data_IF_023168536443
#
_entry.id   IF_023168536443
#
_cell.length_a   1.000
_cell.length_b   1.000
_cell.length_c   1.000
_cell.angle_alpha   90.00
_cell.angle_beta   90.00
_cell.angle_gamma   90.00
#
_symmetry.space_group_name_H-M   'P 1'
#
loop_
_entity.id
_entity.type
_entity.pdbx_description
1 polymer ?
#
# COMPACT_ATOMS: atom_id res chain seq x y z
N UNK A 1 92.03 -15.05 35.96
CA UNK A 1 90.77 -14.06 35.56
C UNK A 1 89.73 -15.04 34.72
N UNK A 2 88.48 -14.87 36.07
CA UNK A 2 87.47 -15.58 35.82
C UNK A 2 86.66 -15.19 35.05
N UNK A 3 85.99 -15.35 33.89
CA UNK A 3 84.57 -14.17 32.93
C UNK A 3 83.61 -14.79 33.48
N UNK A 4 82.76 -14.40 34.17
CA UNK A 4 81.60 -14.82 34.63
C UNK A 4 80.48 -14.20 33.04
N UNK A 5 79.81 -15.49 31.97
CA UNK A 5 79.26 -15.08 31.19
C UNK A 5 77.38 -14.28 31.84
N UNK A 6 76.95 -13.31 31.18
CA UNK A 6 75.94 -12.48 31.74
C UNK A 6 74.54 -13.89 31.49
N UNK A 7 74.00 -13.95 32.65
CA UNK A 7 73.00 -14.78 32.06
C UNK A 7 71.56 -14.04 31.25
N UNK A 8 71.46 -14.86 30.63
CA UNK A 8 70.26 -14.30 29.35
C UNK A 8 68.65 -14.79 29.95
N UNK A 9 68.18 -13.40 30.78
CA UNK A 9 66.88 -13.78 31.03
C UNK A 9 65.98 -13.44 29.93
N UNK A 10 65.35 -14.58 29.53
CA UNK A 10 64.35 -14.79 28.84
C UNK A 10 63.28 -13.81 29.39
N UNK A 11 62.64 -12.94 28.82
CA UNK A 11 61.23 -11.81 28.71
C UNK A 11 60.64 -13.29 28.33
N UNK A 12 59.68 -14.22 29.20
CA UNK A 12 58.54 -14.55 29.03
C UNK A 12 57.22 -13.79 28.58
N UNK A 13 57.27 -13.29 27.53
CA UNK A 13 56.25 -12.36 26.81
C UNK A 13 54.67 -12.75 27.46
N UNK A 14 53.95 -12.69 28.14
CA UNK A 14 53.00 -12.78 28.64
C UNK A 14 52.18 -12.97 27.46
N UNK A 15 51.29 -13.37 27.28
CA UNK A 15 50.11 -13.21 26.32
C UNK A 15 48.78 -12.23 26.71
N UNK A 16 49.00 -11.82 25.48
CA UNK A 16 47.70 -10.95 25.60
C UNK A 16 45.94 -11.41 25.34
N UNK A 17 45.37 -10.83 26.20
CA UNK A 17 43.40 -10.73 25.86
C UNK A 17 43.24 -11.52 24.40
N UNK A 18 44.03 -10.87 23.58
CA UNK A 18 43.78 -11.14 21.88
C UNK A 18 44.29 -12.53 21.72
N UNK A 19 45.34 -12.29 22.12
CA UNK A 19 45.91 -13.82 22.03
C UNK A 19 45.76 -14.82 22.72
N UNK A 20 45.04 -15.17 23.98
CA UNK A 20 44.58 -15.92 24.31
C UNK A 20 42.82 -16.34 23.65
N UNK A 21 41.91 -15.41 23.02
CA UNK A 21 40.84 -15.61 22.25
C UNK A 21 41.07 -16.29 20.63
N UNK A 22 42.43 -15.70 20.55
CA UNK A 22 42.54 -16.26 19.20
C UNK A 22 42.93 -17.49 19.58
N UNK A 23 43.50 -18.10 20.31
CA UNK A 23 43.69 -19.76 20.49
C UNK A 23 42.50 -20.60 21.02
N UNK A 24 41.47 -19.86 22.26
CA UNK A 24 40.41 -20.73 22.14
C UNK A 24 39.41 -20.47 20.94
N UNK A 25 39.71 -19.63 19.96
CA UNK A 25 39.14 -19.69 18.99
C UNK A 25 39.48 -20.68 17.70
N UNK A 26 40.38 -20.96 17.85
CA UNK A 26 41.01 -22.13 17.10
C UNK A 26 41.25 -23.60 17.59
N UNK A 27 41.35 -23.32 19.31
CA UNK A 27 41.06 -24.89 19.90
C UNK A 27 39.44 -25.66 19.74
N UNK A 28 38.27 -24.27 20.14
CA UNK A 28 37.04 -24.61 19.59
C UNK A 28 36.76 -25.22 17.95
N UNK A 29 37.34 -24.89 17.09
CA UNK A 29 37.56 -24.96 15.74
C UNK A 29 38.36 -26.35 15.35
N UNK A 30 38.87 -26.86 16.20
CA UNK A 30 39.39 -28.25 16.41
C UNK A 30 39.58 -29.20 17.45
N UNK A 31 38.02 -29.18 17.87
CA UNK A 31 37.61 -29.48 18.80
C UNK A 31 37.81 -30.23 20.12
N UNK A 32 39.39 -29.18 20.28
CA UNK A 32 39.57 -29.15 21.63
C UNK A 32 38.91 -28.49 22.71
N UNK A 33 37.86 -28.90 23.02
CA UNK A 33 37.36 -28.19 24.13
C UNK A 33 37.30 -27.60 25.81
N UNK A 34 38.59 -28.45 26.03
CA UNK A 34 39.58 -27.96 27.17
C UNK A 34 40.41 -27.43 27.08
N UNK A 35 41.39 -27.38 25.92
CA UNK A 35 41.74 -26.29 25.47
C UNK A 35 40.87 -24.89 25.12
N UNK A 36 40.19 -24.94 24.58
CA UNK A 36 39.24 -23.41 24.41
C UNK A 36 38.49 -23.00 25.89
N UNK A 37 37.87 -23.66 26.62
CA UNK A 37 37.89 -23.29 27.88
C UNK A 37 38.68 -22.66 28.87
N UNK A 38 40.07 -23.09 28.79
CA UNK A 38 41.34 -22.81 29.10
C UNK A 38 41.57 -21.61 28.74
N UNK A 39 41.62 -21.24 27.84
CA UNK A 39 42.24 -19.94 27.18
C UNK A 39 41.56 -18.97 27.28
N UNK A 40 39.80 -18.99 27.26
CA UNK A 40 38.98 -18.34 27.43
C UNK A 40 39.01 -17.74 28.88
N UNK A 41 39.19 -19.00 29.86
CA UNK A 41 39.14 -18.37 31.12
C UNK A 41 40.89 -17.73 31.63
N UNK A 42 41.71 -17.49 30.87
CA UNK A 42 43.16 -17.32 30.93
C UNK A 42 42.88 -15.86 30.89
N UNK A 43 41.91 -15.52 29.51
CA UNK A 43 41.59 -13.60 28.83
C UNK A 43 40.96 -13.38 29.91
N UNK A 44 39.81 -13.56 30.81
CA UNK A 44 39.39 -13.45 32.19
C UNK A 44 39.96 -13.49 33.08
N UNK A 45 41.58 -13.80 33.59
CA UNK A 45 41.82 -13.74 34.17
C UNK A 45 42.90 -12.00 34.14
N UNK A 46 43.12 -12.08 33.01
CA UNK A 46 43.77 -10.22 32.21
C UNK A 46 42.52 -9.38 32.27
N UNK A 47 41.30 -9.77 31.97
CA UNK A 47 40.27 -8.73 31.60
C UNK A 47 39.30 -9.41 32.30
N UNK A 48 38.93 -9.22 33.39
CA UNK A 48 37.16 -10.01 34.11
C UNK A 48 35.87 -9.56 33.52
N UNK A 49 36.19 -8.61 32.82
CA UNK A 49 34.79 -7.98 32.43
C UNK A 49 34.83 -8.10 30.68
N UNK A 50 35.93 -9.25 29.93
CA UNK A 50 35.95 -9.29 28.59
C UNK A 50 34.66 -9.75 28.23
N UNK A 51 33.85 -9.03 27.20
CA UNK A 51 32.56 -9.65 26.60
C UNK A 51 32.81 -10.76 25.71
N UNK A 52 33.56 -10.82 24.92
CA UNK A 52 34.09 -12.41 23.98
C UNK A 52 34.53 -13.25 25.01
N UNK A 53 34.88 -13.23 25.83
CA UNK A 53 35.37 -14.34 26.74
C UNK A 53 34.61 -14.93 27.59
N UNK A 54 33.34 -14.08 28.04
CA UNK A 54 31.89 -14.59 29.02
C UNK A 54 31.02 -15.05 27.69
N UNK A 55 31.06 -14.37 26.60
CA UNK A 55 30.08 -15.34 25.52
C UNK A 55 30.72 -16.41 25.24
N UNK A 56 32.15 -16.96 24.76
CA UNK A 56 32.87 -17.94 24.50
C UNK A 56 32.03 -19.18 25.41
N UNK A 57 32.71 -18.48 26.92
CA UNK A 57 32.08 -19.65 27.94
C UNK A 57 30.95 -19.87 28.35
N UNK A 58 29.95 -18.75 28.36
CA UNK A 58 28.39 -19.02 28.20
C UNK A 58 27.73 -20.14 26.91
N UNK A 59 28.71 -19.96 25.97
CA UNK A 59 28.31 -20.69 24.42
C UNK A 59 28.61 -22.15 25.13
N UNK A 60 29.65 -22.13 25.51
CA UNK A 60 29.84 -23.71 25.84
C UNK A 60 29.79 -24.59 26.96
N UNK A 61 29.30 -23.69 27.82
CA UNK A 61 28.09 -23.90 29.33
C UNK A 61 26.68 -24.59 28.40
N UNK A 62 26.03 -23.14 27.51
CA UNK A 62 24.82 -24.41 26.51
C UNK A 62 25.32 -25.16 25.89
N UNK A 63 26.00 -25.12 25.48
CA UNK A 63 26.65 -27.07 24.73
C UNK A 63 26.53 -27.65 25.92
N UNK A 64 27.02 -28.06 27.06
CA UNK A 64 26.76 -28.67 27.86
C UNK A 64 25.41 -28.93 28.81
N UNK A 65 24.52 -27.95 28.46
CA UNK A 65 23.23 -28.03 29.00
C UNK A 65 23.56 -27.50 30.66
N UNK A 66 24.51 -26.40 31.01
CA UNK A 66 24.49 -26.06 32.01
C UNK A 66 24.43 -24.69 31.96
N UNK A 67 22.95 -24.58 31.87
CA UNK A 67 21.92 -23.59 31.76
C UNK A 67 22.77 -21.86 32.87
N UNK A 68 22.51 -22.54 34.03
CA UNK A 68 22.92 -21.76 35.04
C UNK A 68 24.07 -20.89 35.02
N UNK A 69 25.23 -21.93 34.49
CA UNK A 69 26.43 -20.73 34.08
C UNK A 69 26.22 -20.20 32.79
N UNK A 70 25.83 -20.92 31.57
CA UNK A 70 25.52 -19.97 30.71
C UNK A 70 24.83 -19.13 31.20
N UNK A 71 24.15 -18.39 31.53
CA UNK A 71 22.96 -17.24 32.02
C UNK A 71 24.14 -16.52 32.57
N UNK A 72 24.78 -16.66 34.03
CA UNK A 72 25.47 -15.91 34.44
C UNK A 72 27.11 -15.35 33.64
N UNK A 73 27.11 -16.23 32.51
CA UNK A 73 28.44 -16.01 31.54
C UNK A 73 27.98 -14.84 30.82
N UNK A 74 26.78 -15.31 30.06
CA UNK A 74 26.04 -14.49 29.09
C UNK A 74 25.37 -12.69 30.39
N UNK A 75 25.02 -12.95 30.66
CA UNK A 75 24.52 -11.64 31.76
C UNK A 75 26.36 -11.04 31.73
N UNK A 76 27.18 -11.64 32.30
CA UNK A 76 28.63 -10.59 32.44
C UNK A 76 28.85 -9.84 30.97
N UNK A 77 28.80 -10.49 30.30
CA UNK A 77 29.11 -10.58 28.89
C UNK A 77 28.26 -8.82 28.35
N UNK A 78 26.99 -9.31 28.44
CA UNK A 78 26.06 -8.24 27.94
C UNK A 78 25.98 -6.87 29.14
N UNK A 79 26.07 -7.09 30.16
CA UNK A 79 26.46 -6.10 31.52
C UNK A 79 28.19 -5.67 30.88
N UNK A 80 28.66 -5.42 30.17
CA UNK A 80 30.04 -5.08 29.47
C UNK A 80 30.03 -4.88 28.29
N UNK A 81 29.47 -5.29 27.46
CA UNK A 81 28.64 -4.75 26.11
C UNK A 81 27.30 -5.03 26.04
N UNK A 82 26.44 -3.58 26.61
CA UNK A 82 24.84 -3.92 26.43
C UNK A 82 24.29 -3.72 24.89
N UNK A 83 25.34 -2.63 24.13
CA UNK A 83 25.39 -2.60 22.77
C UNK A 83 24.86 -3.36 21.64
N UNK A 84 25.30 -4.75 22.07
CA UNK A 84 25.97 -6.19 21.35
C UNK A 84 24.74 -6.80 21.42
N UNK A 85 23.94 -6.61 20.28
CA UNK A 85 22.63 -7.36 20.48
C UNK A 85 22.77 -8.95 20.46
N UNK A 86 23.94 -9.47 19.48
CA UNK A 86 24.12 -11.15 19.75
C UNK A 86 24.21 -11.71 21.04
N UNK A 87 24.76 -10.80 21.89
CA UNK A 87 24.65 -11.53 23.45
C UNK A 87 23.67 -11.72 24.62
N UNK A 88 22.82 -10.28 23.77
CA UNK A 88 21.62 -10.33 24.53
C UNK A 88 20.34 -11.65 23.88
N UNK A 89 21.21 -11.78 22.73
CA UNK A 89 20.09 -13.40 21.80
C UNK A 89 21.01 -14.34 22.14
N UNK A 90 22.05 -14.24 22.67
CA UNK A 90 22.46 -15.80 23.86
C UNK A 90 22.06 -15.79 25.23
N UNK A 91 21.25 -14.63 25.37
CA UNK A 91 20.94 -14.86 26.88
C UNK A 91 19.61 -15.33 26.72
N UNK A 92 18.72 -14.85 25.94
CA UNK A 92 17.72 -15.20 25.64
C UNK A 92 17.50 -16.43 25.22
N UNK A 93 18.36 -17.26 24.39
CA UNK A 93 18.41 -18.62 24.45
C UNK A 93 18.95 -19.02 25.54
N UNK A 94 19.60 -18.73 26.25
CA UNK A 94 20.33 -19.70 27.70
C UNK A 94 18.75 -19.60 28.62
N UNK A 95 18.09 -18.29 29.16
CA UNK A 95 16.46 -18.70 29.58
C UNK A 95 15.49 -19.48 29.06
N UNK A 96 15.64 -19.57 27.64
CA UNK A 96 14.34 -20.34 26.70
C UNK A 96 14.47 -21.98 26.98
N UNK A 97 16.03 -21.94 26.95
CA UNK A 97 16.43 -23.29 27.40
C UNK A 97 16.28 -23.78 29.10
N UNK A 98 16.29 -22.95 30.00
CA UNK A 98 15.91 -22.90 31.35
C UNK A 98 14.58 -23.18 31.51
N UNK A 99 13.52 -22.98 30.41
CA UNK A 99 12.22 -22.53 30.87
C UNK A 99 12.01 -20.94 32.10
N UNK A 100 13.18 -20.30 31.58
CA UNK A 100 12.29 -18.84 32.00
C UNK A 100 11.91 -17.72 30.92
N UNK A 101 10.42 -17.90 30.61
CA UNK A 101 10.20 -17.12 29.90
C UNK A 101 10.01 -15.42 29.65
N UNK A 102 9.86 -14.99 31.18
CA UNK A 102 10.09 -13.70 31.34
C UNK A 102 11.63 -13.14 31.21
N UNK A 103 12.10 -13.85 31.74
CA UNK A 103 14.15 -13.30 31.53
C UNK A 103 14.21 -13.90 29.81
N UNK A 104 13.91 -14.44 29.17
CA UNK A 104 14.01 -14.75 27.88
C UNK A 104 13.14 -13.55 27.31
N UNK A 105 12.19 -13.02 27.59
CA UNK A 105 11.25 -11.54 27.04
C UNK A 105 12.12 -10.11 27.02
N UNK A 106 12.80 -10.38 28.45
CA UNK A 106 13.62 -9.51 28.98
C UNK A 106 14.98 -9.08 28.25
N UNK A 107 15.49 -10.24 27.91
CA UNK A 107 16.98 -10.77 26.86
C UNK A 107 16.33 -10.26 25.45
N UNK A 108 15.36 -10.18 24.69
CA UNK A 108 15.26 -10.30 23.51
C UNK A 108 14.00 -8.63 23.37
N UNK A 109 13.93 -8.15 24.15
CA UNK A 109 13.86 -6.81 24.05
C UNK A 109 14.89 -5.96 23.99
N UNK A 110 15.72 -6.33 25.29
CA UNK A 110 16.94 -5.71 25.03
C UNK A 110 17.73 -5.95 23.69
N UNK A 111 17.64 -6.69 23.09
CA UNK A 111 18.14 -7.07 21.65
C UNK A 111 17.74 -5.85 21.23
N UNK A 112 16.14 -6.14 20.53
CA UNK A 112 15.30 -5.29 20.15
C UNK A 112 15.47 -3.64 20.16
N UNK A 113 16.08 -3.19 21.60
CA UNK A 113 16.22 -1.91 22.06
C UNK A 113 17.74 -1.15 21.42
N UNK A 114 18.39 -2.18 20.90
CA UNK A 114 19.74 -1.87 20.45
C UNK A 114 20.02 -2.09 18.65
N UNK A 115 18.98 -2.85 18.25
CA UNK A 115 18.41 -3.05 16.97
C UNK A 115 17.12 -3.46 16.59
N UNK A 116 15.95 -2.32 16.58
CA UNK A 116 14.69 -2.72 16.23
C UNK A 116 14.36 -3.68 15.26
N UNK A 117 15.25 -3.39 14.29
CA UNK A 117 15.44 -4.26 13.22
C UNK A 117 15.77 -5.55 13.02
N UNK A 118 16.23 -6.23 14.60
CA UNK A 118 16.89 -7.39 13.92
C UNK A 118 16.38 -8.72 14.36
N UNK A 119 16.33 -9.31 13.45
CA UNK A 119 15.60 -9.70 12.64
C UNK A 119 15.29 -11.35 13.22
N UNK A 120 16.71 -11.99 14.44
CA UNK A 120 16.45 -13.14 14.97
C UNK A 120 15.39 -12.82 16.29
N UNK A 121 15.90 -11.37 16.71
CA UNK A 121 15.20 -11.01 17.64
C UNK A 121 13.74 -11.16 17.81
N UNK A 122 13.02 -10.86 16.59
CA UNK A 122 11.76 -10.22 15.99
C UNK A 122 11.14 -12.16 16.38
N UNK A 123 11.35 -12.86 15.43
CA UNK A 123 11.30 -14.13 15.44
C UNK A 123 10.81 -14.78 16.69
N UNK A 124 12.16 -14.99 17.69
CA UNK A 124 12.21 -15.81 19.41
C UNK A 124 11.23 -14.49 20.03
N UNK A 125 11.13 -13.30 19.72
CA UNK A 125 10.23 -12.70 20.74
C UNK A 125 8.60 -13.13 20.18
N UNK A 126 8.28 -13.23 18.81
CA UNK A 126 7.41 -13.63 18.44
C UNK A 126 6.91 -14.94 18.85
N UNK A 127 7.44 -16.15 18.55
CA UNK A 127 7.53 -17.16 18.91
C UNK A 127 7.39 -17.71 20.41
N UNK A 128 7.92 -16.40 21.08
CA UNK A 128 7.66 -16.55 22.77
C UNK A 128 5.90 -16.16 22.98
N UNK A 129 5.76 -15.31 22.30
CA UNK A 129 4.47 -14.96 22.65
C UNK A 129 3.41 -15.83 22.34
N UNK A 130 3.65 -16.52 20.69
CA UNK A 130 2.56 -17.15 20.42
C UNK A 130 2.75 -18.67 21.46
N UNK A 131 4.15 -18.96 21.89
CA UNK A 131 3.76 -19.87 22.94
C UNK A 131 3.15 -19.71 24.11
N UNK A 132 3.21 -18.83 24.12
CA UNK A 132 2.47 -18.02 25.78
C UNK A 132 1.31 -17.51 25.58
N UNK A 133 0.38 -17.96 24.23
CA UNK A 133 -0.98 -17.38 24.11
C UNK A 133 -1.01 -16.11 24.17
N UNK A 134 -0.16 -15.26 24.06
CA UNK A 134 -0.39 -14.00 24.00
C UNK A 134 -0.34 -13.44 22.20
N UNK A 135 -1.48 -13.58 22.22
CA UNK A 135 -1.34 -13.46 20.04
C UNK A 135 -1.76 -11.95 20.01
N UNK A 136 -1.96 -10.91 20.60
CA UNK A 136 -2.08 -9.67 20.22
C UNK A 136 -0.31 -9.07 20.55
N UNK A 137 0.27 -9.69 21.60
CA UNK A 137 2.16 -9.02 21.59
C UNK A 137 2.69 -9.93 20.31
N UNK A 138 2.51 -10.67 20.21
CA UNK A 138 2.85 -11.53 19.00
C UNK A 138 2.50 -11.01 17.38
N UNK A 139 1.66 -10.84 17.06
CA UNK A 139 1.25 -9.69 15.85
C UNK A 139 2.09 -8.97 15.43
N UNK A 140 2.19 -7.64 16.20
CA UNK A 140 2.98 -6.76 16.05
C UNK A 140 4.46 -7.34 15.42
N UNK A 141 4.68 -8.64 16.38
CA UNK A 141 6.65 -9.40 16.42
C UNK A 141 6.00 -9.86 15.08
N UNK A 142 5.15 -10.56 14.23
CA UNK A 142 5.55 -11.29 13.69
C UNK A 142 4.91 -10.28 12.40
N UNK A 143 4.15 -9.16 12.04
CA UNK A 143 4.72 -8.16 11.48
C UNK A 143 6.04 -8.03 10.72
N UNK A 144 6.60 -7.74 11.91
CA UNK A 144 8.05 -7.15 11.57
C UNK A 144 9.06 -8.17 10.92
N UNK A 145 8.84 -9.04 11.23
CA UNK A 145 9.34 -10.62 10.75
C UNK A 145 8.50 -10.44 9.13
N UNK A 146 7.52 -10.22 8.64
CA UNK A 146 6.87 -10.52 7.37
C UNK A 146 7.30 -9.20 6.90
N UNK A 147 7.30 -8.34 7.06
CA UNK A 147 7.90 -6.92 6.67
C UNK A 147 9.46 -6.72 6.16
N UNK A 148 10.17 -7.24 6.74
CA UNK A 148 11.64 -7.86 6.93
C UNK A 148 12.19 -8.91 5.35
N UNK A 149 11.01 -9.96 5.65
CA UNK A 149 10.98 -10.87 4.83
C UNK A 149 11.43 -10.56 3.27
N UNK A 150 10.85 -9.01 2.82
CA UNK A 150 11.45 -8.06 1.26
C UNK A 150 13.08 -8.58 1.15
N UNK A 151 13.73 -8.33 2.48
CA UNK A 151 14.93 -7.94 2.07
C UNK A 151 15.63 -9.72 1.83
N UNK A 152 15.65 -10.56 2.26
CA UNK A 152 15.54 -11.52 2.25
C UNK A 152 15.52 -12.63 0.65
N UNK A 153 16.05 -11.96 -0.42
CA UNK A 153 15.07 -12.27 -1.38
C UNK A 153 15.86 -14.05 -1.30
N UNK A 154 17.07 -14.51 -1.01
CA UNK A 154 17.35 -15.84 -1.15
C UNK A 154 17.71 -16.61 -0.08
N UNK A 155 16.66 -16.44 0.84
CA UNK A 155 16.59 -17.11 2.11
C UNK A 155 16.67 -18.26 2.32
N UNK A 156 17.08 -19.21 3.01
CA UNK A 156 17.37 -20.20 3.17
C UNK A 156 16.00 -21.33 3.20
N UNK A 157 15.26 -22.32 2.72
CA UNK A 157 14.81 -22.86 3.23
C UNK A 157 13.85 -22.85 4.66
N UNK A 158 14.94 -22.99 5.72
CA UNK A 158 13.89 -22.97 7.46
C UNK A 158 13.76 -21.60 7.54
N UNK A 159 14.67 -20.52 7.02
CA UNK A 159 13.59 -19.03 7.25
C UNK A 159 12.53 -18.32 6.03
N UNK A 160 12.94 -19.23 5.00
CA UNK A 160 11.25 -18.59 4.77
C UNK A 160 10.25 -19.52 4.70
N UNK A 161 10.49 -20.77 5.89
CA UNK A 161 9.42 -21.14 6.31
C UNK A 161 8.66 -20.87 7.46
N UNK A 162 9.71 -19.83 7.99
CA UNK A 162 9.51 -18.48 9.26
C UNK A 162 8.88 -17.31 8.32
N UNK A 163 9.28 -16.74 7.49
CA UNK A 163 7.91 -16.25 6.55
C UNK A 163 6.51 -16.30 6.01
N UNK A 164 7.09 -17.27 6.23
CA UNK A 164 5.46 -18.77 5.56
C UNK A 164 4.69 -18.57 6.47
N UNK A 165 5.45 -18.87 8.05
CA UNK A 165 4.44 -19.19 9.13
C UNK A 165 3.99 -17.12 9.27
N UNK A 166 4.97 -16.55 9.58
CA UNK A 166 4.50 -14.84 9.82
C UNK A 166 3.36 -14.78 8.95
N UNK A 167 3.16 -14.47 7.43
CA UNK A 167 1.97 -14.33 6.76
C UNK A 167 1.03 -15.21 7.23
N UNK A 168 1.13 -16.47 7.36
CA UNK A 168 -0.20 -16.95 7.96
C UNK A 168 -1.16 -17.12 9.49
N UNK A 169 -0.03 -16.70 10.54
CA UNK A 169 -0.22 -16.15 11.28
C UNK A 169 -1.38 -14.51 11.11
N UNK A 170 -0.30 -13.53 10.43
CA UNK A 170 -1.00 -12.24 10.20
C UNK A 170 -2.57 -12.39 9.33
N UNK A 171 -2.31 -13.44 8.38
CA UNK A 171 -3.76 -13.35 8.00
C UNK A 171 -4.98 -13.86 8.90
N UNK A 172 -4.70 -15.15 9.60
CA UNK A 172 -5.90 -15.91 10.35
C UNK A 172 -5.96 -15.22 11.54
N UNK A 173 -5.28 -14.18 11.55
CA UNK A 173 -5.38 -13.04 13.13
C UNK A 173 -6.55 -12.37 12.34
N UNK A 174 -6.47 -11.64 11.09
CA UNK A 174 -7.00 -10.41 10.49
C UNK A 174 -8.11 -11.82 9.87
N UNK A 175 -8.12 -12.66 9.53
CA UNK A 175 -9.52 -13.26 9.67
C UNK A 175 -10.57 -13.99 10.45
N UNK A 176 -10.26 -13.79 12.06
CA UNK A 176 -10.21 -13.83 13.19
C UNK A 176 -10.58 -12.54 13.90
N UNK A 177 -10.46 -11.61 13.38
CA UNK A 177 -10.86 -10.09 13.67
C UNK A 177 -12.32 -9.65 12.55
N UNK A 178 -12.38 -10.57 11.85
CA UNK A 178 -13.04 -10.12 10.37
C UNK A 178 -14.69 -10.74 10.68
N UNK A 179 -14.33 -11.54 11.21
CA UNK A 179 -15.28 -13.21 12.23
C UNK A 179 -15.48 -12.13 13.14
N UNK A 180 -14.76 -11.41 13.94
CA UNK A 180 -15.58 -10.50 15.00
C UNK A 180 -16.43 -9.64 14.55
N UNK A 181 -16.28 -8.85 13.95
CA UNK A 181 -16.63 -7.69 13.24
C UNK A 181 -18.02 -8.18 12.90
N UNK A 182 -18.04 -9.32 12.03
CA UNK A 182 -19.23 -9.90 11.12
C UNK A 182 -20.29 -9.96 12.33
N UNK A 183 -20.11 -10.98 13.52
CA UNK A 183 -20.63 -10.94 14.56
C UNK A 183 -21.43 -9.75 15.35
N UNK A 184 -20.41 -9.46 15.70
CA UNK A 184 -20.63 -7.95 16.40
C UNK A 184 -21.53 -6.71 15.57
N UNK A 185 -21.36 -6.79 14.79
CA UNK A 185 -21.97 -5.71 13.93
C UNK A 185 -23.41 -5.97 13.18
N UNK A 186 -23.31 -7.24 12.97
CA UNK A 186 -24.61 -7.91 12.75
C UNK A 186 -25.92 -7.33 12.86
N UNK A 187 -26.54 -6.98 13.67
CA UNK A 187 -27.69 -6.47 13.91
C UNK A 187 -27.85 -4.90 13.47
N UNK A 188 -26.78 -4.33 13.51
CA UNK A 188 -26.50 -2.76 13.40
C UNK A 188 -26.42 -2.78 11.62
N UNK A 189 -25.84 -3.69 11.24
CA UNK A 189 -25.67 -3.57 9.65
C UNK A 189 -26.67 -3.96 8.75
N UNK A 190 -27.75 -4.85 9.65
CA UNK A 190 -29.19 -5.00 8.94
C UNK A 190 -29.98 -3.67 9.01
N UNK A 191 -29.94 -3.11 10.31
CA UNK A 191 -30.75 -2.08 10.48
C UNK A 191 -30.00 -0.63 9.67
N UNK A 192 -28.94 -0.47 9.51
CA UNK A 192 -28.35 0.54 8.84
C UNK A 192 -28.96 0.87 7.73
N UNK A 193 -28.55 2.23 7.66
CA UNK A 193 -29.00 2.82 5.70
C UNK A 193 -27.54 2.11 4.86
N UNK A 194 -27.90 1.65 3.22
CA UNK A 194 -27.68 1.23 2.46
C UNK A 194 -26.01 2.06 2.47
N UNK A 195 -25.93 3.91 2.63
CA UNK A 195 -24.91 4.35 2.84
C UNK A 195 -23.89 4.06 4.24
N UNK A 196 -24.68 4.46 4.95
CA UNK A 196 -24.06 3.90 6.47
C UNK A 196 -23.27 2.52 6.51
N UNK A 197 -24.08 1.90 5.85
CA UNK A 197 -23.42 -0.19 5.76
C UNK A 197 -22.42 0.23 5.12
N UNK A 198 -22.58 0.72 3.85
CA UNK A 198 -21.12 1.01 2.83
C UNK A 198 -19.83 1.51 3.64
N UNK A 199 -20.44 2.89 4.45
CA UNK A 199 -19.36 3.28 5.14
C UNK A 199 -18.47 2.44 6.14
N UNK A 200 -19.18 1.66 6.57
CA UNK A 200 -18.54 0.90 7.89
C UNK A 200 -17.75 0.13 7.42
N UNK A 201 -18.64 -0.56 6.36
CA UNK A 201 -18.21 -2.08 5.81
C UNK A 201 -16.36 -1.84 5.37
N UNK A 202 -16.31 -0.55 4.41
CA UNK A 202 -15.11 -0.02 4.20
C UNK A 202 -13.94 0.57 4.85
N UNK A 203 -14.20 1.12 6.48
CA UNK A 203 -13.38 1.59 7.35
C UNK A 203 -13.00 -0.11 8.24
N UNK A 204 -13.94 -0.84 8.02
CA UNK A 204 -13.45 -2.12 8.47
C UNK A 204 -12.31 -2.95 7.48
N UNK A 205 -12.92 -3.09 6.05
CA UNK A 205 -11.84 -3.33 5.17
C UNK A 205 -10.19 -2.68 5.41
N UNK A 206 -10.54 -1.36 5.47
CA UNK A 206 -9.39 -0.53 5.86
C UNK A 206 -8.15 -0.73 7.22
N UNK A 207 -9.14 -1.39 8.25
CA UNK A 207 -8.91 -1.39 9.08
C UNK A 207 -8.02 -2.83 9.14
N UNK A 208 -8.81 -3.94 8.87
CA UNK A 208 -7.93 -4.99 8.07
C UNK A 208 -6.69 -5.21 7.35
N UNK A 209 -6.44 -3.77 7.03
CA UNK A 209 -5.40 -3.88 6.18
C UNK A 209 -5.82 -4.37 4.66
N UNK A 210 -6.75 -4.58 4.36
CA UNK A 210 -7.45 -5.31 2.95
C UNK A 210 -7.76 -4.30 2.03
N UNK A 211 -8.13 -3.05 2.69
CA UNK A 211 -8.21 -1.89 1.52
C UNK A 211 -7.27 -0.57 1.89
N UNK A 212 -6.63 -0.65 0.89
CA UNK A 212 -6.16 0.86 0.95
C UNK A 212 -7.18 2.34 0.63
N UNK A 213 -6.53 3.08 1.60
CA UNK A 213 -7.51 4.69 1.67
C UNK A 213 -6.63 5.54 0.55
N UNK A 214 -7.55 5.92 -0.61
CA UNK A 214 -7.52 6.79 -1.47
C UNK A 214 -7.76 8.12 -1.42
N UNK A 215 -7.18 8.87 -1.92
CA UNK A 215 -7.13 10.45 -1.69
C UNK A 215 -7.52 10.82 -3.17
N UNK A 216 -7.75 12.51 -3.05
CA UNK A 216 -7.95 12.83 -4.49
C UNK A 216 -6.22 13.62 -5.04
N UNK A 217 -6.28 12.93 -6.25
CA UNK A 217 -5.05 13.45 -6.90
C UNK A 217 -5.22 14.22 -8.09
N UNK A 218 -5.40 15.09 -8.34
CA UNK A 218 -5.62 16.25 -9.36
C UNK A 218 -4.66 16.65 -10.11
N UNK A 219 -4.87 16.48 -11.49
CA UNK A 219 -3.36 17.18 -12.80
C UNK A 219 -3.60 18.40 -12.03
N UNK A 220 -4.68 19.72 -12.25
CA UNK A 220 -5.47 20.63 -12.33
C UNK A 220 -5.26 21.11 -10.94
N UNK A 221 -6.95 21.77 -10.12
CA UNK A 221 -7.19 22.81 -9.38
C UNK A 221 -7.26 21.45 -8.18
N UNK A 222 -7.16 21.33 -7.32
CA UNK A 222 -7.17 20.87 -6.23
C UNK A 222 -7.96 21.49 -5.10
N UNK A 223 -9.29 21.34 -4.93
CA UNK A 223 -10.10 21.97 -4.03
C UNK A 223 -10.06 21.85 -2.25
N UNK A 224 -9.20 22.49 -1.35
CA UNK A 224 -9.15 21.77 0.15
C UNK A 224 -10.40 20.96 0.84
N UNK A 225 -10.63 20.27 1.73
CA UNK A 225 -11.63 20.15 2.56
C UNK A 225 -13.08 19.63 1.96
N UNK A 226 -13.07 19.22 0.34
CA UNK A 226 -14.30 18.41 -0.06
C UNK A 226 -13.60 16.99 0.50
N UNK A 227 -14.76 16.09 0.49
CA UNK A 227 -14.74 14.64 1.03
C UNK A 227 -13.74 13.98 -0.56
N UNK A 228 -13.19 12.97 -0.29
CA UNK A 228 -12.53 12.03 -1.19
C UNK A 228 -13.61 11.29 -0.93
N UNK A 229 -15.11 11.29 -1.85
CA UNK A 229 -15.67 9.78 -1.80
C UNK A 229 -15.57 9.24 -3.09
N UNK A 230 -15.32 7.69 -3.26
CA UNK A 230 -15.18 6.85 -4.89
C UNK A 230 -16.25 7.37 -5.58
N UNK A 231 -17.86 7.00 -5.41
CA UNK A 231 -18.38 7.23 -5.34
C UNK A 231 -19.86 7.87 -4.62
N UNK A 232 -20.32 9.24 -5.00
CA UNK A 232 -21.06 10.14 -4.53
C UNK A 232 -22.33 9.45 -4.56
N UNK A 233 -22.69 9.76 -3.19
CA UNK A 233 -24.31 9.14 -2.94
C UNK A 233 -25.27 9.91 -3.74
N UNK A 234 -26.28 8.79 -4.52
CA UNK A 234 -27.24 9.19 -5.52
C UNK A 234 -28.25 10.75 -5.13
N UNK A 235 -28.19 10.38 -4.20
CA UNK A 235 -29.13 11.63 -2.96
C UNK A 235 -28.79 13.17 -3.76
N UNK A 236 -27.19 13.42 -3.59
CA UNK A 236 -26.80 14.73 -4.58
C UNK A 236 -27.19 15.13 -5.99
N UNK A 237 -27.69 14.17 -6.17
CA UNK A 237 -27.69 14.37 -7.63
C UNK A 237 -29.57 13.99 -8.12
N UNK A 238 -30.21 14.01 -7.47
CA UNK A 238 -31.94 13.79 -8.04
C UNK A 238 -32.51 13.66 -9.05
N UNK A 239 -31.85 14.82 -9.86
CA UNK A 239 -32.04 14.95 -11.45
C UNK A 239 -31.52 13.70 -12.44
N UNK A 240 -30.26 13.10 -11.52
CA UNK A 240 -30.04 11.71 -12.46
C UNK A 240 -31.21 10.42 -12.74
N UNK A 241 -32.73 11.10 -11.82
CA UNK A 241 -33.75 9.99 -12.30
C UNK A 241 -34.40 10.62 -13.87
N UNK A 242 -34.25 11.75 -13.88
CA UNK A 242 -34.57 12.37 -15.12
C UNK A 242 -34.10 11.70 -16.17
N UNK A 243 -32.67 12.57 -16.21
CA UNK A 243 -31.94 11.64 -17.06
C UNK A 243 -31.81 10.21 -17.92
N UNK A 244 -32.08 9.13 -16.58
CA UNK A 244 -32.22 7.91 -16.66
C UNK A 244 -33.91 7.69 -17.57
N UNK A 245 -34.76 8.30 -17.54
CA UNK A 245 -35.83 8.37 -18.42
C UNK A 245 -35.65 8.24 -19.56
N UNK A 246 -34.66 8.90 -20.27
CA UNK A 246 -34.39 9.22 -21.59
C UNK A 246 -32.97 8.23 -21.99
N UNK A 247 -32.85 7.35 -21.36
CA UNK A 247 -31.66 6.07 -22.08
C UNK A 247 -32.11 5.82 -23.25
N UNK A 248 -33.08 5.54 -23.48
CA UNK A 248 -33.25 4.28 -24.82
C UNK A 248 -33.19 5.34 -25.91
N UNK A 249 -34.03 6.40 -25.76
CA UNK A 249 -33.85 7.46 -26.88
C UNK A 249 -32.29 8.29 -26.75
N UNK A 250 -31.35 8.32 -26.08
CA UNK A 250 -29.73 8.51 -26.19
C UNK A 250 -29.17 7.58 -26.60
N UNK A 251 -29.69 6.08 -25.87
CA UNK A 251 -28.91 4.48 -27.09
C UNK A 251 -29.26 4.43 -28.06
N UNK A 252 -30.83 5.15 -28.75
CA UNK A 252 -31.39 4.81 -30.11
C UNK A 252 -29.79 6.08 -31.14
N UNK A 253 -29.85 7.10 -30.58
CA UNK A 253 -28.68 7.82 -31.29
C UNK A 253 -27.51 7.59 -31.45
N UNK A 254 -26.89 6.98 -30.08
CA UNK A 254 -25.58 6.51 -30.31
C UNK A 254 -25.14 5.01 -31.27
N UNK A 255 -26.32 3.84 -31.49
CA UNK A 255 -26.18 2.42 -31.74
C UNK A 255 -26.15 3.40 -33.14
N UNK A 256 -27.23 4.19 -34.10
CA UNK A 256 -27.41 4.91 -35.05
C UNK A 256 -26.23 5.27 -35.54
N UNK A 257 -25.47 5.87 -34.71
CA UNK A 257 -23.89 6.49 -34.59
C UNK A 257 -22.64 5.65 -35.29
N UNK A 258 -23.51 4.65 -34.40
CA UNK A 258 -22.15 3.26 -34.23
C UNK A 258 -22.48 2.81 -35.36
N UNK A 259 -23.45 2.77 -36.33
CA UNK A 259 -24.02 1.97 -37.53
C UNK A 259 -23.79 2.99 -38.84
N UNK A 260 -23.36 4.01 -38.89
CA UNK A 260 -23.23 4.86 -40.11
C UNK A 260 -21.87 4.35 -40.80
N UNK A 261 -21.46 4.96 -41.95
CA UNK A 261 -20.38 4.92 -42.23
C UNK A 261 -19.20 5.79 -41.72
N UNK A 262 -19.51 7.01 -40.87
CA UNK A 262 -19.11 7.81 -40.61
C UNK A 262 -19.30 8.31 -39.05
N UNK A 263 -19.30 7.65 -37.86
CA UNK A 263 -19.55 7.85 -36.71
C UNK A 263 -19.16 9.26 -36.06
N UNK A 264 -18.42 9.89 -36.24
CA UNK A 264 -17.53 10.93 -36.19
C UNK A 264 -16.86 10.99 -34.72
N UNK A 265 -16.20 9.77 -34.79
CA UNK A 265 -15.59 9.59 -33.47
C UNK A 265 -14.03 9.83 -33.68
N UNK A 266 -13.53 10.44 -32.76
CA UNK A 266 -11.73 10.28 -32.42
C UNK A 266 -11.44 9.85 -31.50
N UNK A 267 -10.13 9.52 -31.37
CA UNK A 267 -9.17 8.47 -30.57
C UNK A 267 -9.11 9.95 -28.81
N UNK A 268 -9.72 8.97 -28.12
CA UNK A 268 -9.75 9.62 -26.86
C UNK A 268 -8.27 10.39 -26.57
N UNK A 269 -7.29 9.33 -26.46
CA UNK A 269 -6.10 9.58 -26.22
C UNK A 269 -5.13 10.35 -27.08
N UNK A 270 -4.58 11.30 -27.04
CA UNK A 270 -3.84 11.70 -27.97
C UNK A 270 -2.28 12.41 -27.46
N UNK A 271 -1.68 11.57 -27.31
CA UNK A 271 -0.44 12.32 -26.90
C UNK A 271 0.98 13.36 -28.31
N UNK A 272 1.26 14.19 -27.28
CA UNK A 272 1.78 15.03 -28.44
C UNK A 272 3.41 14.10 -28.99
N UNK A 273 3.67 14.14 -30.11
CA UNK A 273 5.28 13.28 -30.44
C UNK A 273 6.34 13.03 -29.88
N UNK A 274 6.66 12.52 -29.86
CA UNK A 274 8.03 12.10 -29.13
C UNK A 274 7.86 12.03 -27.39
N UNK A 275 6.59 11.35 -26.94
CA UNK A 275 6.09 11.16 -25.94
C UNK A 275 6.99 9.73 -25.33
N UNK A 276 7.67 9.47 -24.06
CA UNK A 276 7.97 8.43 -24.10
C UNK A 276 6.82 7.39 -23.70
N UNK A 277 7.08 6.05 -23.76
CA UNK A 277 6.55 4.89 -23.51
C UNK A 277 5.68 5.08 -22.07
N UNK A 278 4.15 5.03 -22.17
CA UNK A 278 3.76 4.89 -21.16
C UNK A 278 2.57 4.14 -20.96
N UNK A 279 1.57 4.42 -19.63
CA UNK A 279 0.26 3.75 -19.80
C UNK A 279 -1.05 3.63 -20.39
N UNK A 280 -0.57 4.91 -21.08
CA UNK A 280 -1.85 5.27 -22.93
C UNK A 280 -1.27 4.86 -23.83
N UNK A 281 0.20 4.01 -23.93
CA UNK A 281 0.43 4.49 -25.34
C UNK A 281 -0.09 3.35 -25.97
N UNK A 282 -0.79 2.12 -26.13
CA UNK A 282 -1.55 1.62 -26.37
C UNK A 282 -2.88 1.88 -26.63
N UNK A 283 -3.17 3.21 -26.11
CA UNK A 283 -5.13 3.94 -26.60
C UNK A 283 -4.53 5.42 -27.68
N UNK A 284 -2.60 5.39 -27.64
CA UNK A 284 -2.55 6.71 -28.31
C UNK A 284 -2.87 6.34 -29.66
N UNK A 285 -3.59 7.83 -30.36
CA UNK A 285 -3.92 7.76 -31.61
C UNK A 285 -5.11 6.86 -31.97
N UNK A 286 -5.71 5.52 -31.14
CA UNK A 286 -5.97 5.02 -31.27
C UNK A 286 -7.85 5.00 -31.06
N UNK A 287 -8.84 4.30 -31.94
CA UNK A 287 -9.87 4.18 -31.96
C UNK A 287 -10.42 3.37 -30.43
N UNK A 288 -9.39 2.64 -30.34
CA UNK A 288 -9.69 1.75 -28.89
C UNK A 288 -10.77 2.30 -27.94
N UNK A 289 -10.29 2.81 -27.26
CA UNK A 289 -10.89 4.29 -27.03
C UNK A 289 -11.00 5.47 -27.20
N UNK A 290 -12.58 5.60 -27.99
CA UNK A 290 -12.61 6.87 -28.40
C UNK A 290 -13.75 7.75 -28.26
N UNK A 291 -13.89 8.91 -28.56
CA UNK A 291 -14.99 9.85 -28.29
C UNK A 291 -15.83 10.53 -29.11
N UNK A 292 -17.43 10.94 -28.89
CA UNK A 292 -17.98 11.84 -29.88
C UNK A 292 -18.14 13.28 -28.86
N UNK A 293 -17.52 14.29 -29.37
CA UNK A 293 -17.57 15.01 -27.73
C UNK A 293 -18.97 15.82 -28.23
N UNK A 294 -19.80 16.05 -27.71
CA UNK A 294 -21.37 17.14 -27.94
C UNK A 294 -20.45 18.58 -27.39
N UNK A 295 -20.19 18.69 -25.83
CA UNK A 295 -19.72 19.59 -25.33
C UNK A 295 -17.91 19.67 -25.13
N UNK A 296 -17.34 20.00 -25.17
CA UNK A 296 -15.85 20.24 -24.97
C UNK A 296 -15.17 21.71 -24.36
N UNK A 297 -14.78 21.55 -22.83
CA UNK A 297 -14.57 22.79 -22.41
C UNK A 297 -15.15 23.94 -21.94
N UNK A 298 -16.27 23.46 -21.95
CA UNK A 298 -17.97 24.40 -21.94
C UNK A 298 -18.00 24.81 -23.82
N UNK A 299 -17.50 24.76 -24.56
CA UNK A 299 -17.94 24.33 -25.92
C UNK A 299 -18.69 23.81 -26.17
N UNK A 300 -20.01 24.49 -26.60
CA UNK A 300 -21.06 22.93 -27.78
C UNK A 300 -20.04 23.27 -29.03
N UNK A 301 -20.18 21.39 -29.33
CA UNK A 301 -19.76 21.35 -30.64
C UNK A 301 -21.04 21.02 -32.09
N UNK A 302 -21.07 22.07 -32.53
CA UNK A 302 -22.88 22.15 -33.27
C UNK A 302 -22.43 20.87 -34.28
N UNK A 303 -21.46 20.57 -34.97
CA UNK A 303 -21.40 19.54 -36.00
C UNK A 303 -21.61 18.32 -35.20
N UNK A 304 -21.24 17.98 -33.61
CA UNK A 304 -21.55 16.42 -33.02
C UNK A 304 -23.27 16.72 -32.71
N UNK A 305 -23.59 17.47 -31.81
CA UNK A 305 -24.51 17.83 -31.56
C UNK A 305 -25.71 17.55 -32.52
N UNK A 306 -25.63 17.84 -33.86
CA UNK A 306 -26.27 17.46 -35.15
C UNK A 306 -26.62 16.14 -35.20
N UNK A 307 -25.90 15.43 -34.78
CA UNK A 307 -25.61 13.74 -34.90
C UNK A 307 -26.26 13.15 -34.18
N UNK A 308 -26.37 14.14 -32.74
CA UNK A 308 -27.30 13.18 -31.59
C UNK A 308 -27.93 14.36 -30.96
N UNK A 309 -29.09 15.31 -31.79
CA UNK A 309 -30.02 16.22 -31.58
C UNK A 309 -30.81 16.20 -30.02
N UNK A 310 -31.69 15.08 -29.88
CA UNK A 310 -32.31 14.27 -28.81
C UNK A 310 -31.48 14.95 -27.59
N UNK A 311 -29.99 14.12 -27.69
CA UNK A 311 -29.18 13.96 -26.27
C UNK A 311 -28.92 15.21 -25.94
N UNK A 312 -28.15 16.28 -26.91
CA UNK A 312 -28.34 17.70 -26.86
C UNK A 312 -29.02 18.15 -26.37
N UNK A 313 -30.09 18.44 -26.71
CA UNK A 313 -31.59 19.00 -26.14
C UNK A 313 -31.43 18.71 -24.65
N UNK A 314 -31.53 17.51 -24.78
CA UNK A 314 -32.06 16.71 -22.62
C UNK A 314 -30.41 17.02 -22.15
N UNK A 315 -29.39 17.24 -22.42
CA UNK A 315 -27.92 17.66 -21.81
C UNK A 315 -28.30 18.98 -21.67
N UNK A 316 -28.53 19.94 -22.42
CA UNK A 316 -28.55 21.20 -22.23
C UNK A 316 -29.39 21.85 -20.78
N UNK A 317 -30.28 21.05 -20.63
CA UNK A 317 -31.61 21.29 -19.59
C UNK A 317 -30.58 20.57 -18.02
N UNK A 318 -29.90 19.87 -18.02
CA UNK A 318 -28.69 19.73 -17.48
C UNK A 318 -28.15 20.40 -16.63
N UNK A 319 -28.41 20.27 -14.95
CA UNK A 319 -27.76 21.05 -14.37
C UNK A 319 -25.87 21.22 -13.78
N UNK A 320 -25.58 21.17 -15.28
CA UNK A 320 -23.95 20.98 -15.30
C UNK A 320 -22.83 22.24 -14.97
N UNK A 321 -21.50 21.31 -14.78
CA UNK A 321 -20.68 22.42 -14.14
C UNK A 321 -20.26 23.56 -15.77
N UNK A 322 -20.77 24.54 -15.43
CA UNK A 322 -20.23 25.89 -16.72
C UNK A 322 -19.30 26.74 -15.71
N UNK A 323 -18.15 26.49 -16.48
CA UNK A 323 -16.84 26.76 -16.29
C UNK A 323 -16.28 27.24 -17.54
N UNK A 324 -16.19 28.72 -18.03
CA UNK A 324 -15.75 29.03 -19.64
C UNK A 324 -14.54 28.65 -19.65
N UNK A 325 -13.85 27.97 -20.69
CA UNK A 325 -12.77 27.32 -21.32
C UNK A 325 -12.45 25.90 -20.30
N UNK A 326 -13.57 25.45 -19.87
CA UNK A 326 -13.06 24.49 -18.70
C UNK A 326 -14.32 23.17 -19.10
N UNK A 327 -15.46 23.66 -18.51
CA UNK A 327 -17.00 22.75 -18.23
C UNK A 327 -17.92 23.49 -18.94
N UNK A 328 -19.28 22.59 -19.25
CA UNK A 328 -18.83 21.28 -19.44
C UNK A 328 -18.06 20.63 -20.59
N UNK A 329 -17.81 18.98 -20.05
CA UNK A 329 -17.42 18.17 -20.93
C UNK A 329 -18.54 17.00 -21.49
N UNK A 330 -19.01 16.86 -22.31
CA UNK A 330 -20.16 15.85 -22.57
C UNK A 330 -19.64 14.98 -23.71
N UNK A 331 -19.78 13.60 -23.49
CA UNK A 331 -19.25 13.08 -25.00
C UNK A 331 -19.96 11.60 -24.61
N UNK A 332 -20.27 10.95 -25.88
CA UNK A 332 -20.09 9.15 -26.08
C UNK A 332 -18.40 8.46 -25.83
N UNK A 333 -18.61 8.25 -24.79
CA UNK A 333 -17.33 7.12 -25.16
C UNK A 333 -17.29 5.72 -25.38
N UNK A 334 -17.26 5.60 -26.12
CA UNK A 334 -16.50 4.05 -26.45
C UNK A 334 -15.53 3.25 -26.35
N UNK A 335 -15.83 2.05 -26.10
CA UNK A 335 -13.97 1.25 -25.36
C UNK A 335 -14.47 0.13 -26.41
N UNK A 336 -13.18 -0.45 -26.59
CA UNK A 336 -13.97 -1.74 -27.80
C UNK A 336 -13.85 -2.71 -27.45
N UNK A 337 -14.11 -3.98 -27.50
CA UNK A 337 -14.24 -5.46 -27.17
C UNK A 337 -12.86 -5.34 -26.97
N UNK A 338 -12.22 -6.79 -25.99
CA UNK A 338 -11.63 -6.60 -25.53
C UNK A 338 -10.36 -5.67 -24.31
N UNK A 339 -10.95 -4.09 -24.62
CA UNK A 339 -10.02 -3.54 -23.95
C UNK A 339 -9.96 -2.56 -22.76
N UNK A 340 -8.78 -2.08 -22.10
CA UNK A 340 -8.99 -1.40 -20.61
C UNK A 340 -8.66 -0.41 -20.96
N UNK A 341 -8.60 0.46 -20.19
CA UNK A 341 -8.54 1.60 -19.69
C UNK A 341 -7.92 1.58 -18.60
N UNK A 342 -6.44 2.38 -18.34
CA UNK A 342 -5.58 2.05 -17.61
C UNK A 342 -5.80 2.78 -16.42
N UNK A 343 -5.67 2.47 -15.40
CA UNK A 343 -5.84 3.05 -13.67
C UNK A 343 -5.12 4.86 -14.16
N UNK A 344 -5.96 5.39 -13.50
CA UNK A 344 -5.92 7.09 -14.29
C UNK A 344 -6.77 7.81 -13.06
N UNK A 345 -6.18 9.54 -12.89
CA UNK A 345 -6.76 10.45 -12.01
C UNK A 345 -7.77 11.45 -12.96
N UNK A 346 -8.06 12.29 -12.67
CA UNK A 346 -8.99 13.36 -13.43
C UNK A 346 -8.62 14.76 -12.78
N UNK A 347 -8.99 15.83 -13.33
CA UNK A 347 -8.64 17.22 -13.51
C UNK A 347 -8.66 17.62 -12.03
N UNK A 348 -9.73 17.86 -11.53
CA UNK A 348 -9.67 18.49 -10.17
C UNK A 348 -11.57 17.70 -9.70
N UNK A 349 -11.47 17.80 -8.71
CA UNK A 349 -12.03 17.65 -7.41
C UNK A 349 -13.40 18.55 -7.21
N UNK A 350 -13.81 19.72 -7.73
CA UNK A 350 -14.52 20.62 -8.41
C UNK A 350 -15.51 20.46 -8.79
N UNK A 351 -15.00 19.60 -9.63
CA UNK A 351 -16.38 18.81 -10.16
C UNK A 351 -16.69 17.14 -9.83
N UNK A 352 -17.75 16.55 -10.48
CA UNK A 352 -18.16 14.89 -10.29
C UNK A 352 -18.37 14.67 -11.49
N UNK A 353 -17.87 13.45 -12.10
CA UNK A 353 -18.19 13.24 -13.49
C UNK A 353 -19.08 12.05 -13.31
N UNK A 354 -20.51 11.78 -14.01
CA UNK A 354 -21.88 11.61 -14.40
C UNK A 354 -21.27 10.25 -15.35
N UNK A 355 -21.55 8.51 -14.96
CA UNK A 355 -21.78 7.98 -16.15
C UNK A 355 -23.07 7.38 -16.29
N UNK A 356 -23.72 7.69 -17.80
CA UNK A 356 -25.02 6.87 -17.97
C UNK A 356 -25.26 5.60 -18.71
N UNK A 357 -24.65 4.50 -18.73
CA UNK A 357 -24.07 3.19 -19.05
C UNK A 357 -25.41 2.74 -20.44
N UNK A 358 -24.98 3.18 -22.10
CA UNK A 358 -25.85 3.13 -22.43
C UNK A 358 -26.40 2.03 -23.40
N UNK A 359 -24.75 1.35 -23.53
CA UNK A 359 -24.47 -0.04 -24.35
C UNK A 359 -23.52 -0.78 -23.45
N UNK A 360 -23.78 -1.99 -22.83
CA UNK A 360 -22.67 -2.59 -21.38
C UNK A 360 -23.03 -4.36 -21.85
N UNK A 361 -22.04 -4.97 -22.54
CA UNK A 361 -21.89 -6.35 -22.93
C UNK A 361 -21.58 -6.79 -21.48
N UNK A 362 -21.81 -7.83 -21.53
CA UNK A 362 -21.04 -8.56 -20.26
C UNK A 362 -19.84 -8.72 -19.88
N UNK A 363 -19.29 -8.12 -18.70
CA UNK A 363 -18.21 -8.31 -18.31
C UNK A 363 -17.36 -7.56 -18.77
N UNK A 364 -18.14 -6.09 -18.28
CA UNK A 364 -17.71 -4.65 -18.50
C UNK A 364 -17.85 -4.14 -17.00
N UNK A 365 -16.55 -3.49 -16.73
CA UNK A 365 -16.71 -3.27 -15.06
C UNK A 365 -16.40 -1.57 -14.96
N UNK A 366 -16.34 -1.02 -13.88
CA UNK A 366 -15.46 -0.21 -13.36
C UNK A 366 -15.14 0.10 -12.40
N UNK A 367 -13.83 0.53 -11.75
CA UNK A 367 -13.73 0.59 -10.16
C UNK A 367 -12.99 1.84 -10.18
N UNK A 368 -13.47 2.39 -8.99
CA UNK A 368 -13.39 3.99 -8.06
C UNK A 368 -12.66 3.24 -6.87
N UNK A 369 -11.15 3.91 -6.70
CA UNK A 369 -10.55 3.82 -5.72
C UNK A 369 -10.53 1.96 -5.31
N UNK A 370 -11.08 1.74 -4.24
CA UNK A 370 -11.47 0.31 -3.88
C UNK A 370 -12.41 -0.57 -4.13
N UNK A 371 -13.55 0.44 -4.74
CA UNK A 371 -14.77 -0.39 -5.12
C UNK A 371 -14.76 -0.32 -6.91
N UNK A 372 -15.51 -1.95 -7.06
CA UNK A 372 -15.58 -2.21 -8.20
C UNK A 372 -16.97 -2.39 -8.48
N UNK A 373 -17.45 -1.91 -9.65
CA UNK A 373 -18.96 -2.15 -9.72
C UNK A 373 -19.26 -2.07 -11.11
N UNK A 374 -20.17 -2.98 -11.58
CA UNK A 374 -20.14 -3.44 -12.94
C UNK A 374 -21.67 -2.67 -13.33
N UNK A 375 -21.67 -2.13 -14.19
CA UNK A 375 -22.42 -1.44 -15.17
C UNK A 375 -23.66 -2.19 -15.52
N UNK A 376 -24.42 -0.82 -15.28
CA UNK A 376 -26.11 -1.23 -15.60
C UNK A 376 -26.92 -0.08 -16.59
N UNK A 377 -27.15 -0.67 -17.68
CA UNK A 377 -28.03 -0.18 -18.48
C UNK A 377 -29.00 0.92 -18.11
N UNK A 378 -28.87 2.00 -18.68
CA UNK A 378 -29.81 3.12 -17.93
C UNK A 378 -29.61 2.99 -16.27
N UNK A 379 -28.82 2.98 -15.67
CA UNK A 379 -28.31 3.25 -14.06
C UNK A 379 -27.34 4.32 -13.98
N UNK A 380 -27.44 5.55 -13.91
CA UNK A 380 -26.75 6.42 -14.18
C UNK A 380 -26.07 6.59 -12.66
N UNK A 381 -24.60 6.56 -12.69
CA UNK A 381 -24.03 6.53 -11.19
C UNK A 381 -23.27 8.04 -11.54
N UNK A 382 -22.48 8.35 -10.39
CA UNK A 382 -21.36 9.65 -10.08
C UNK A 382 -20.40 9.25 -9.31
N UNK A 383 -19.60 9.69 -9.41
CA UNK A 383 -17.85 9.41 -8.91
C UNK A 383 -16.96 10.35 -8.95
N UNK A 384 -15.67 10.18 -7.89
CA UNK A 384 -14.94 11.66 -8.03
C UNK A 384 -13.70 10.92 -8.62
N UNK A 385 -12.99 11.56 -10.15
CA UNK A 385 -12.59 10.82 -11.25
C UNK A 385 -11.06 11.18 -10.76
N UNK A 386 -11.12 12.42 -9.56
CA UNK A 386 -9.49 12.32 -9.20
C UNK A 386 -9.10 11.69 -7.97
N UNK A 387 -9.98 10.73 -7.65
CA UNK A 387 -9.86 9.30 -7.35
C UNK A 387 -9.18 8.03 -8.49
N UNK A 388 -8.18 7.28 -8.34
CA UNK A 388 -7.32 6.48 -9.18
C UNK A 388 -8.86 5.51 -9.46
N UNK A 389 -8.94 5.76 -10.83
CA UNK A 389 -10.66 5.04 -11.44
C UNK A 389 -9.70 4.08 -12.82
N UNK A 390 -10.23 3.15 -13.32
CA UNK A 390 -10.34 2.77 -14.71
C UNK A 390 -11.77 1.59 -14.84
N UNK A 391 -11.57 1.17 -15.95
CA UNK A 391 -13.16 0.96 -16.87
C UNK A 391 -12.22 -0.62 -17.95
N UNK A 392 -12.71 -1.51 -17.95
CA UNK A 392 -12.40 -2.76 -18.63
C UNK A 392 -13.50 -3.06 -19.40
N UNK A 393 -13.80 -3.24 -20.76
CA UNK A 393 -14.59 -4.12 -21.87
C UNK A 393 -13.71 -5.63 -22.43
N UNK A 394 -14.25 -6.25 -21.12
CA UNK A 394 -14.19 -8.10 -21.24
C UNK A 394 -14.74 -9.10 -22.07
N UNK A 395 -15.54 -8.51 -22.68
CA UNK A 395 -16.43 -8.61 -24.08
C UNK A 395 -16.43 -8.70 -24.94
N UNK A 396 -17.24 -9.01 -26.56
CA UNK A 396 -16.63 -9.20 -27.88
C UNK A 396 -17.58 -7.95 -28.05
N UNK A 397 -17.92 -7.39 -27.54
CA UNK A 397 -18.58 -6.40 -28.30
C UNK A 397 -17.92 -4.93 -27.94
N UNK A 398 -18.70 -3.50 -28.53
CA UNK A 398 -17.82 -2.50 -28.10
C UNK A 398 -19.52 -2.25 -26.82
N UNK A 399 -18.49 -0.78 -25.71
CA UNK A 399 -19.54 -0.85 -24.72
C UNK A 399 -19.50 0.66 -25.19
N UNK A 400 -20.73 1.34 -24.81
CA UNK A 400 -21.02 3.01 -25.01
C UNK A 400 -21.69 3.48 -23.55
N UNK A 401 -21.04 4.37 -23.35
CA UNK A 401 -21.68 5.03 -22.44
C UNK A 401 -21.50 6.62 -22.53
N UNK A 402 -23.01 7.47 -22.08
CA UNK A 402 -22.69 8.95 -22.11
C UNK A 402 -21.92 9.39 -20.73
N UNK A 403 -20.85 10.21 -21.04
CA UNK A 403 -20.20 10.71 -20.13
C UNK A 403 -20.59 12.45 -20.06
N UNK A 404 -20.58 13.24 -18.73
CA UNK A 404 -20.49 14.27 -18.47
C UNK A 404 -20.37 14.79 -16.81
N UNK A 405 -20.26 15.81 -17.08
CA UNK A 405 -19.41 16.67 -15.75
C UNK A 405 -20.80 17.61 -15.32
N UNK A 406 -20.83 17.84 -14.05
CA UNK A 406 -21.11 18.68 -13.39
C UNK A 406 -20.37 18.87 -12.01
N UNK A 407 -21.29 19.51 -11.38
CA UNK A 407 -20.08 20.15 -9.50
C UNK A 407 -20.15 19.01 -8.93
N UNK A 408 -18.92 18.98 -8.11
CA UNK A 408 -19.03 18.83 -6.91
C UNK A 408 -20.28 19.20 -6.16
N UNK A 409 -20.92 18.06 -5.58
CA UNK A 409 -22.22 18.55 -4.65
C UNK A 409 -22.12 19.08 -3.30
N UNK A 410 -20.59 19.14 -2.76
CA UNK A 410 -20.13 20.03 -1.77
C UNK A 410 -19.96 21.42 -1.55
N UNK A 411 -19.67 22.02 -2.78
CA UNK A 411 -19.59 23.27 -3.50
C UNK A 411 -20.87 24.01 -3.00
N UNK A 412 -20.76 25.16 -2.34
CA UNK A 412 -21.99 26.00 -2.23
C UNK A 412 -21.60 27.02 -3.49
N UNK A 413 -23.18 27.10 -4.16
CA UNK A 413 -23.20 28.50 -4.88
C UNK A 413 -21.87 29.49 -5.25
N UNK A 414 -22.33 30.25 -3.77
CA UNK A 414 -20.70 31.64 -3.91
C UNK A 414 -19.43 30.37 -4.00
N UNK A 415 -19.04 29.85 -3.86
CA UNK A 415 -17.68 29.04 -4.13
C UNK A 415 -17.60 28.55 -5.49
N UNK A 416 -18.68 27.96 -6.21
CA UNK A 416 -18.79 27.47 -7.73
C UNK A 416 -18.30 29.26 -8.49
N UNK A 417 -19.42 30.37 -8.03
CA UNK A 417 -19.01 31.26 -8.65
C UNK A 417 -17.42 32.14 -8.28
N UNK A 418 -16.95 31.77 -7.01
CA UNK A 418 -15.71 32.20 -6.54
C UNK A 418 -14.30 31.85 -7.69
N UNK A 419 -14.83 30.34 -7.74
CA UNK A 419 -13.86 29.45 -8.77
C UNK A 419 -13.70 29.79 -10.35
N UNK A 420 -15.02 30.08 -10.83
CA UNK A 420 -15.28 30.93 -12.25
C UNK A 420 -14.42 31.62 -12.43
N UNK A 421 -14.68 32.78 -11.30
CA UNK A 421 -13.82 33.80 -11.19
C UNK A 421 -12.27 33.95 -11.18
N UNK A 422 -11.76 32.73 -9.93
CA UNK A 422 -10.42 32.55 -10.25
C UNK A 422 -10.22 32.07 -11.41
N UNK A 423 -10.77 31.52 -12.29
CA UNK A 423 -10.28 30.79 -13.68
C UNK A 423 -10.20 32.14 -14.39
N UNK A 424 -11.14 32.98 -14.59
CA UNK A 424 -11.35 33.83 -15.58
C UNK A 424 -10.18 35.15 -15.41
N UNK A 425 -9.58 35.03 -13.95
CA UNK A 425 -8.72 36.36 -13.52
C UNK A 425 -7.26 35.89 -13.85
N UNK A 426 -7.41 34.31 -13.83
CA UNK A 426 -5.80 33.72 -14.03
C UNK A 426 -5.41 33.61 -15.42
N UNK A 427 -6.88 33.78 -16.56
CA UNK A 427 -6.93 33.10 -18.29
C UNK A 427 -6.44 34.59 -18.98
N UNK A 428 -6.87 35.55 -17.93
CA UNK A 428 -6.76 37.18 -18.12
C UNK A 428 -4.70 37.18 -18.16
N UNK A 429 -4.34 37.14 -16.78
CA UNK A 429 -3.04 37.14 -16.41
C UNK A 429 -2.02 36.55 -17.95
N UNK A 430 -2.85 35.03 -18.24
CA UNK A 430 -2.15 34.62 -19.37
C UNK A 430 -1.97 35.12 -20.40
N UNK A 431 -3.41 35.85 -20.94
CA UNK A 431 -3.50 35.96 -22.21
C UNK A 431 -2.78 37.49 -22.17
N UNK A 432 -2.20 38.17 -21.31
CA UNK A 432 -2.02 39.51 -21.23
C UNK A 432 -0.31 39.98 -21.18
N UNK A 433 0.42 38.45 -21.04
CA UNK A 433 2.23 38.15 -20.95
C UNK A 433 2.38 37.91 -22.80
N UNK A 434 3.45 38.99 -23.33
CA UNK A 434 4.21 38.83 -24.12
C UNK A 434 4.29 37.15 -24.73
N UNK A 435 3.95 36.34 -25.75
CA UNK A 435 4.53 35.49 -26.04
C UNK A 435 6.33 34.96 -26.31
#
# INVERSE_FOLDING_TARGET
MTGRRPGRHFIVMSMTVEQHLARATEARRGGRLSDFVREAEAALKLQPNHPVAHNMLGTEALDRNDFANAQSHFEAATRADPRAAPLWLNLAKAHRLAGNDDAERSALESALETDQRHLMALIRLAELHERRGELADALPRWAGVAALSAEYVNAPPELRAIFDHARAFMAERTQSMADAFAVGLSADLESASSRDRRRISVAMEQMLGRRRIYANECFGLHYPFLPADEYLDREHFPWLQELETHTDLIRAEVEALLQSDDPGLSPYVTMPPGTPRNKWTELNQNKAWSALHLWKEGERIEEACARAPKTAEIVERLPLARIPGRAPTVFFSILQAGKHIPPHTGVTNTRTIIHLPLVVPPSCAFRVGGETREWREGEAFAFDDTIEHEAWNRSEQDRAVLILDCWNPHLSEPEREMICRMYATADAQKAGQPK
#
